data_IF_664770021039
#
_entry.id   IF_664770021039
#
_cell.length_a   1.000
_cell.length_b   1.000
_cell.length_c   1.000
_cell.angle_alpha   90.00
_cell.angle_beta   90.00
_cell.angle_gamma   90.00
#
_symmetry.space_group_name_H-M   'P 1'
#
loop_
_entity.id
_entity.type
_entity.pdbx_description
1 polymer ?
#
# COMPACT_ATOMS: atom_id res chain seq x y z
N UNK A 1 31.53 4.57 44.32
CA UNK A 1 30.54 5.67 43.68
C UNK A 1 30.39 5.22 42.45
N UNK A 2 29.39 4.80 41.77
CA UNK A 2 28.70 4.89 40.50
C UNK A 2 28.78 6.04 40.32
N UNK A 3 29.61 6.24 38.96
CA UNK A 3 29.00 7.67 38.27
C UNK A 3 27.94 7.75 37.24
N UNK A 4 26.70 8.41 37.79
CA UNK A 4 25.51 8.58 37.53
C UNK A 4 25.82 9.24 36.07
N UNK A 5 25.90 8.22 34.72
CA UNK A 5 25.41 8.39 33.34
C UNK A 5 24.34 8.68 32.98
N UNK A 6 24.00 9.98 33.24
CA UNK A 6 23.00 11.06 32.57
C UNK A 6 23.07 10.97 31.05
N UNK A 7 22.32 10.16 30.86
CA UNK A 7 22.18 10.53 28.99
C UNK A 7 20.84 10.85 28.56
N UNK A 8 20.48 12.01 27.80
CA UNK A 8 19.46 12.83 27.25
C UNK A 8 18.65 11.84 26.91
N UNK A 9 17.63 11.53 26.95
CA UNK A 9 16.42 10.72 26.63
C UNK A 9 16.06 11.49 24.95
N UNK A 10 16.07 12.82 24.98
CA UNK A 10 16.24 13.27 23.72
C UNK A 10 17.38 13.40 22.80
N UNK A 11 17.92 12.99 22.66
CA UNK A 11 19.09 12.33 22.20
C UNK A 11 19.10 10.84 21.21
N UNK A 12 17.44 10.62 22.18
CA UNK A 12 17.47 8.96 21.33
C UNK A 12 16.24 8.97 21.04
N UNK A 13 15.37 9.98 20.62
CA UNK A 13 14.22 10.19 20.14
C UNK A 13 13.81 10.73 19.66
N UNK A 14 13.03 11.33 18.52
CA UNK A 14 12.57 12.60 17.62
C UNK A 14 11.72 13.46 18.04
N UNK A 15 11.73 15.03 18.07
CA UNK A 15 11.42 15.77 18.82
C UNK A 15 9.28 15.74 19.27
N UNK A 16 9.34 15.42 17.91
CA UNK A 16 7.14 14.38 18.38
C UNK A 16 7.17 13.60 19.41
N UNK A 17 7.76 12.90 19.76
CA UNK A 17 8.00 11.55 20.80
C UNK A 17 7.72 12.24 22.33
N UNK A 18 8.23 13.47 22.48
CA UNK A 18 9.04 13.99 23.83
C UNK A 18 7.12 14.01 24.36
N UNK A 19 6.39 14.48 23.99
CA UNK A 19 5.07 14.68 24.60
C UNK A 19 3.97 13.24 24.89
N UNK A 20 4.70 12.30 23.26
CA UNK A 20 4.35 10.93 23.45
C UNK A 20 4.95 10.04 24.91
N UNK A 21 6.34 10.09 24.70
CA UNK A 21 7.10 9.61 26.12
C UNK A 21 6.29 9.88 27.36
N UNK A 22 6.23 11.22 27.66
CA UNK A 22 5.72 12.01 28.88
C UNK A 22 4.14 11.31 29.27
N UNK A 23 3.45 10.76 28.11
CA UNK A 23 1.98 10.28 28.37
C UNK A 23 2.70 8.53 28.49
N UNK A 24 3.63 8.00 28.12
CA UNK A 24 3.91 6.59 28.60
C UNK A 24 4.45 6.56 29.93
N UNK A 25 5.17 7.43 30.30
CA UNK A 25 5.91 7.53 31.65
C UNK A 25 5.02 7.57 32.86
N UNK A 26 4.17 8.77 32.01
CA UNK A 26 2.68 9.51 33.65
C UNK A 26 1.68 8.04 33.33
N UNK A 27 1.81 7.14 32.32
CA UNK A 27 0.58 6.19 32.07
C UNK A 27 -0.98 6.90 32.13
N UNK A 28 -0.91 7.59 31.14
CA UNK A 28 -1.64 8.30 30.28
C UNK A 28 -3.24 7.72 29.96
N UNK A 29 -2.53 6.55 28.71
CA UNK A 29 -3.27 5.95 28.50
C UNK A 29 -2.47 4.47 28.43
N UNK A 30 -3.34 3.18 27.93
CA UNK A 30 -3.30 2.07 28.29
C UNK A 30 -2.54 1.63 26.52
N UNK A 31 -3.25 2.09 25.66
CA UNK A 31 -2.70 1.92 24.06
C UNK A 31 -2.16 2.53 23.81
N UNK A 32 -1.30 2.20 22.69
CA UNK A 32 -0.55 3.12 22.29
C UNK A 32 -0.32 2.19 20.77
N UNK A 33 -0.75 2.69 19.72
CA UNK A 33 -0.89 2.51 18.23
C UNK A 33 0.48 3.44 17.16
N UNK A 34 1.35 3.18 17.16
CA UNK A 34 2.29 3.56 16.11
C UNK A 34 2.21 3.54 15.00
N UNK A 35 1.44 4.30 13.62
CA UNK A 35 1.60 4.12 12.63
C UNK A 35 2.35 5.08 11.39
N UNK A 36 2.86 4.48 10.48
CA UNK A 36 3.73 5.09 9.98
C UNK A 36 4.10 4.57 9.03
N UNK A 37 5.05 5.05 7.61
CA UNK A 37 6.39 4.72 6.14
C UNK A 37 6.99 4.10 6.91
N UNK A 38 8.37 3.87 6.10
CA UNK A 38 9.17 3.35 6.39
C UNK A 38 10.40 4.84 6.84
N UNK A 39 11.32 4.73 7.89
CA UNK A 39 12.25 5.26 8.11
C UNK A 39 11.35 5.98 9.73
N UNK A 40 9.99 5.74 9.85
CA UNK A 40 9.70 6.76 11.00
C UNK A 40 10.47 6.79 13.05
N UNK A 41 10.99 5.69 13.14
CA UNK A 41 11.46 5.23 14.29
C UNK A 41 10.49 4.58 14.94
N UNK A 42 9.57 4.40 14.93
CA UNK A 42 8.22 4.29 16.15
C UNK A 42 8.61 3.17 16.82
N UNK A 43 9.27 1.95 16.01
CA UNK A 43 9.57 0.70 16.70
C UNK A 43 10.54 0.46 17.31
N UNK A 44 11.77 1.96 17.24
CA UNK A 44 12.71 1.86 17.93
C UNK A 44 12.22 2.82 19.37
N UNK A 45 11.52 3.87 18.93
CA UNK A 45 10.55 4.85 19.97
C UNK A 45 9.82 3.31 21.37
N UNK A 46 8.56 2.80 20.57
CA UNK A 46 8.07 1.79 21.58
C UNK A 46 8.79 0.38 22.07
N UNK A 47 9.32 -0.03 21.17
CA UNK A 47 10.61 -1.01 21.54
C UNK A 47 11.52 -0.84 22.71
N UNK A 48 12.57 -0.15 21.50
CA UNK A 48 13.80 0.32 22.11
C UNK A 48 13.74 1.20 23.73
N UNK A 49 12.77 2.24 23.47
CA UNK A 49 13.05 3.22 24.35
C UNK A 49 12.05 3.00 25.61
N UNK A 50 10.64 2.72 25.00
CA UNK A 50 9.55 3.12 26.30
C UNK A 50 9.74 1.89 27.02
N UNK A 51 10.04 0.36 26.54
CA UNK A 51 9.99 -0.85 27.13
C UNK A 51 10.66 -1.10 27.87
N UNK A 52 12.27 -0.64 28.17
CA UNK A 52 13.09 -0.96 29.06
C UNK A 52 13.01 0.60 29.93
N UNK A 53 12.80 1.43 29.71
CA UNK A 53 12.39 2.89 30.74
C UNK A 53 11.00 2.52 31.42
N UNK A 54 10.05 1.43 30.98
CA UNK A 54 8.99 1.58 32.18
C UNK A 54 9.19 0.05 32.99
N UNK A 55 10.33 -0.55 32.43
CA UNK A 55 10.72 -1.47 33.34
C UNK A 55 11.51 -1.21 34.37
N UNK A 56 12.35 0.13 33.91
CA UNK A 56 13.41 0.63 35.73
C UNK A 56 12.57 0.98 36.34
N UNK A 57 11.30 2.04 35.67
CA UNK A 57 10.58 2.76 36.49
C UNK A 57 9.24 1.94 37.66
N UNK A 58 9.57 1.44 37.16
CA UNK A 58 7.79 0.23 37.23
C UNK A 58 8.15 -1.69 38.23
N UNK A 59 8.76 -1.19 39.41
CA UNK A 59 8.74 -2.95 39.72
C UNK A 59 7.77 -3.69 40.11
N UNK A 60 8.03 -4.74 39.71
CA UNK A 60 6.91 -6.40 39.50
C UNK A 60 6.30 -5.89 38.04
N UNK A 61 6.53 -5.15 36.94
CA UNK A 61 6.09 -5.22 35.83
C UNK A 61 6.98 -6.35 34.75
N UNK A 62 6.81 -6.79 34.40
CA UNK A 62 7.47 -7.78 33.05
C UNK A 62 7.04 -7.22 31.62
N UNK A 63 7.56 -7.59 30.60
CA UNK A 63 7.07 -7.24 29.19
C UNK A 63 7.12 -8.90 28.31
N UNK A 64 6.53 -8.94 27.38
CA UNK A 64 6.57 -10.00 26.40
C UNK A 64 5.92 -8.66 24.63
N UNK A 65 7.32 -9.23 24.11
CA UNK A 65 7.40 -8.35 22.94
C UNK A 65 6.71 -10.05 21.74
N UNK A 66 6.03 -9.37 20.47
CA UNK A 66 4.88 -10.43 19.95
C UNK A 66 5.80 -10.15 18.10
N UNK A 67 5.27 -11.00 17.71
CA UNK A 67 5.43 -10.66 16.15
C UNK A 67 4.79 -11.99 15.81
N UNK A 68 4.08 -12.02 14.44
CA UNK A 68 3.36 -13.22 14.08
C UNK A 68 4.00 -13.90 13.46
N UNK A 69 5.43 -13.36 12.76
CA UNK A 69 6.03 -14.77 12.21
C UNK A 69 7.34 -14.96 13.10
N UNK A 70 8.00 -16.06 14.10
CA UNK A 70 8.69 -16.26 15.01
C UNK A 70 10.00 -16.00 14.40
N UNK A 71 10.29 -16.27 13.19
CA UNK A 71 11.41 -16.93 12.23
C UNK A 71 12.67 -15.29 12.68
N UNK A 72 11.60 -14.74 12.45
CA UNK A 72 12.90 -12.69 12.25
C UNK A 72 12.69 -12.01 14.10
N UNK A 73 12.16 -12.90 14.94
CA UNK A 73 11.98 -12.45 16.36
C UNK A 73 13.31 -11.93 16.73
N UNK A 74 14.44 -12.38 16.49
CA UNK A 74 16.01 -12.21 16.53
C UNK A 74 16.51 -11.17 16.51
N UNK A 75 16.08 -10.90 14.77
CA UNK A 75 16.49 -10.18 14.45
C UNK A 75 15.94 -8.47 13.83
N UNK A 76 14.38 -8.46 14.77
CA UNK A 76 13.85 -7.52 14.67
C UNK A 76 13.34 -6.92 16.12
N UNK A 77 12.54 -7.80 16.48
CA UNK A 77 12.13 -7.05 18.03
C UNK A 77 13.01 -7.70 19.42
N UNK A 78 14.26 -8.14 19.36
CA UNK A 78 14.80 -8.59 20.25
C UNK A 78 15.94 -7.38 19.89
N UNK A 79 16.56 -7.82 18.55
CA UNK A 79 17.68 -6.58 18.67
C UNK A 79 17.03 -5.06 18.66
N UNK A 80 16.00 -5.14 18.66
CA UNK A 80 15.42 -3.51 18.53
C UNK A 80 15.69 -3.22 20.32
N UNK A 81 15.19 -4.09 21.11
CA UNK A 81 15.17 -3.78 22.70
C UNK A 81 16.43 -3.61 22.97
N UNK A 82 17.01 -4.53 22.74
CA UNK A 82 18.75 -4.82 22.89
C UNK A 82 19.38 -3.41 22.99
N UNK A 83 19.36 -2.82 21.39
CA UNK A 83 19.69 -1.16 20.69
C UNK A 83 19.17 -0.56 21.10
N UNK A 84 17.88 -0.33 21.99
CA UNK A 84 17.25 0.67 23.04
C UNK A 84 18.09 0.75 24.26
N UNK A 85 18.32 -0.71 25.03
CA UNK A 85 18.85 -0.56 26.27
C UNK A 85 20.33 -0.48 26.31
N UNK A 86 21.08 -0.07 25.08
CA UNK A 86 22.14 0.55 24.89
C UNK A 86 22.31 2.21 24.25
N UNK A 87 21.38 2.39 23.92
CA UNK A 87 21.30 3.97 23.61
C UNK A 87 20.75 4.27 24.91
N UNK A 88 20.19 3.80 25.59
CA UNK A 88 19.90 4.40 27.07
C UNK A 88 21.15 4.19 27.89
N UNK A 89 21.69 3.53 27.58
CA UNK A 89 23.06 3.31 28.42
C UNK A 89 23.13 2.32 29.31
N UNK A 90 22.13 1.82 29.61
CA UNK A 90 21.18 0.43 30.36
C UNK A 90 21.99 -0.56 30.49
N UNK A 91 22.79 -0.72 29.52
CA UNK A 91 23.34 -2.32 29.33
C UNK A 91 24.26 -3.08 30.82
N UNK A 92 24.93 -2.04 31.82
CA UNK A 92 24.73 -2.51 32.66
C UNK A 92 23.65 -3.43 33.75
N UNK A 93 22.61 -2.31 33.67
CA UNK A 93 21.76 -2.85 34.07
C UNK A 93 20.90 -4.38 33.71
N UNK A 94 20.81 -4.83 32.64
CA UNK A 94 20.57 -5.71 31.97
C UNK A 94 21.20 -6.94 31.34
N UNK A 95 21.09 -8.12 31.92
CA UNK A 95 21.63 -9.41 31.67
C UNK A 95 20.88 -9.54 30.25
N UNK A 96 22.22 -9.19 29.25
CA UNK A 96 21.29 -9.53 27.62
C UNK A 96 21.59 -11.01 27.23
N UNK A 97 20.80 -11.95 26.87
CA UNK A 97 20.87 -13.35 26.35
C UNK A 97 21.72 -13.33 24.84
N UNK A 98 22.05 -14.37 24.20
CA UNK A 98 22.25 -14.19 23.15
C UNK A 98 21.45 -14.59 21.85
N UNK A 99 20.52 -15.03 22.58
CA UNK A 99 19.10 -15.44 21.87
C UNK A 99 18.10 -15.08 22.36
N UNK A 100 16.65 -14.60 21.78
CA UNK A 100 15.25 -14.11 22.16
C UNK A 100 14.51 -15.31 22.73
N UNK A 101 15.03 -16.79 23.09
CA UNK A 101 14.89 -17.89 23.44
C UNK A 101 15.11 -17.51 25.11
N UNK A 102 15.88 -16.90 25.58
CA UNK A 102 15.84 -16.40 26.82
C UNK A 102 15.57 -15.13 27.36
N UNK A 103 14.85 -15.06 27.98
CA UNK A 103 14.40 -13.53 28.73
C UNK A 103 15.52 -12.72 28.64
N UNK A 104 15.77 -11.50 28.49
CA UNK A 104 16.04 -10.19 28.73
C UNK A 104 16.00 -10.00 30.67
N UNK A 105 16.59 -10.04 31.42
CA UNK A 105 16.36 -9.78 32.64
C UNK A 105 16.83 -8.10 33.44
N UNK A 106 16.41 -7.91 34.00
CA UNK A 106 16.86 -6.17 34.43
C UNK A 106 17.32 -6.51 35.92
N UNK A 107 18.38 -6.58 36.18
CA UNK A 107 19.18 -7.60 37.24
C UNK A 107 19.04 -6.73 38.56
N UNK A 108 18.49 -5.17 39.13
CA UNK A 108 18.02 -4.89 40.26
C UNK A 108 16.85 -5.95 41.25
N UNK A 109 15.89 -6.16 40.05
CA UNK A 109 14.86 -6.44 40.80
C UNK A 109 14.36 -8.15 39.82
N UNK A 110 15.05 -8.40 38.73
CA UNK A 110 15.04 -9.55 38.48
C UNK A 110 13.70 -9.66 37.23
N UNK A 111 13.03 -8.65 36.93
CA UNK A 111 12.09 -8.22 35.74
C UNK A 111 12.66 -8.98 34.48
N UNK A 112 11.79 -9.41 34.11
CA UNK A 112 11.76 -10.10 32.62
C UNK A 112 11.22 -9.09 31.32
N UNK A 113 12.11 -9.64 29.94
CA UNK A 113 11.24 -8.83 28.73
C UNK A 113 11.56 -10.18 28.00
N UNK A 114 10.38 -10.51 27.68
CA UNK A 114 9.91 -12.04 26.50
C UNK A 114 9.89 -11.78 25.52
N UNK A 115 9.94 -12.84 24.49
CA UNK A 115 10.18 -12.60 22.80
C UNK A 115 9.19 -13.76 22.41
N UNK A 116 7.98 -13.76 21.50
CA UNK A 116 7.35 -14.67 21.56
C UNK A 116 6.96 -14.54 19.73
N UNK A 117 6.96 -16.06 19.00
CA UNK A 117 5.90 -15.61 17.75
C UNK A 117 4.45 -16.17 18.20
N UNK A 118 3.74 -15.90 17.76
CA UNK A 118 2.04 -15.78 17.46
C UNK A 118 1.38 -16.65 16.52
N UNK A 119 2.36 -17.23 16.73
CA UNK A 119 1.71 -18.17 15.65
C UNK A 119 0.63 -19.42 16.24
N UNK A 120 0.34 -19.72 17.58
CA UNK A 120 -0.25 -20.03 18.41
C UNK A 120 -0.92 -19.00 19.27
N UNK A 121 -2.05 -18.06 19.44
CA UNK A 121 -2.67 -17.13 20.90
C UNK A 121 -2.60 -17.71 22.45
N UNK A 122 -2.68 -19.21 21.97
CA UNK A 122 -3.11 -20.22 23.41
C UNK A 122 -1.79 -20.39 24.03
N UNK A 123 -0.13 -20.18 23.49
CA UNK A 123 1.14 -20.49 24.11
C UNK A 123 0.95 -19.22 24.73
N UNK A 124 0.31 -17.54 25.13
CA UNK A 124 0.63 -17.03 25.84
C UNK A 124 -0.22 -17.35 27.21
N UNK A 125 -0.97 -18.46 27.40
CA UNK A 125 -1.32 -19.04 28.55
C UNK A 125 -0.31 -20.01 29.69
N UNK A 126 0.60 -20.26 28.60
CA UNK A 126 1.78 -21.09 29.43
C UNK A 126 2.79 -20.07 29.80
N UNK A 127 3.01 -18.90 29.75
CA UNK A 127 3.69 -17.95 30.40
C UNK A 127 3.78 -18.09 31.69
N UNK A 128 4.53 -18.43 32.80
CA UNK A 128 5.10 -18.22 34.03
C UNK A 128 5.88 -17.01 34.50
N UNK A 129 5.68 -16.27 35.78
CA UNK A 129 6.82 -15.22 35.61
C UNK A 129 7.25 -15.69 37.29
N UNK A 130 8.52 -15.72 37.73
CA UNK A 130 8.85 -15.97 39.36
C UNK A 130 8.17 -14.94 40.31
N UNK A 131 7.74 -13.67 39.75
CA UNK A 131 7.02 -12.75 40.59
C UNK A 131 6.06 -11.96 39.76
N UNK A 132 5.34 -10.82 39.96
CA UNK A 132 4.85 -9.64 39.69
C UNK A 132 3.73 -10.09 38.60
N UNK A 133 3.95 -9.29 37.14
CA UNK A 133 2.93 -9.84 36.15
C UNK A 133 2.74 -8.81 35.15
N UNK A 134 2.49 -9.77 33.87
CA UNK A 134 2.74 -9.25 32.19
C UNK A 134 1.93 -7.29 32.56
N UNK A 135 2.75 -6.46 32.68
CA UNK A 135 2.37 -4.96 32.36
C UNK A 135 2.59 -4.37 30.51
N UNK A 136 3.47 -5.07 30.26
CA UNK A 136 3.89 -4.30 28.86
C UNK A 136 3.73 -5.55 28.06
N UNK A 137 2.70 -5.11 26.96
CA UNK A 137 2.70 -6.21 25.43
C UNK A 137 3.04 -5.07 24.61
N UNK A 138 3.92 -5.49 23.03
CA UNK A 138 4.41 -5.34 22.54
C UNK A 138 4.13 -5.68 20.94
N UNK A 139 2.79 -5.54 20.33
CA UNK A 139 2.94 -6.19 19.02
C UNK A 139 3.77 -5.18 17.40
N UNK A 140 4.43 -6.25 16.89
CA UNK A 140 5.19 -5.42 15.97
C UNK A 140 5.15 -6.60 14.89
N UNK A 141 4.50 -5.08 13.63
CA UNK A 141 3.88 -5.31 12.49
C UNK A 141 2.09 -6.19 12.89
N UNK A 142 1.43 -5.39 13.18
CA UNK A 142 0.37 -5.38 13.58
C UNK A 142 -0.39 -5.70 12.32
N UNK A 143 -0.22 -5.44 11.75
CA UNK A 143 -1.09 -5.82 10.17
C UNK A 143 -1.09 -7.32 9.76
N UNK A 144 0.09 -7.73 10.05
CA UNK A 144 0.24 -9.51 10.12
C UNK A 144 -0.33 -10.51 11.25
N UNK A 145 -1.17 -9.32 12.16
CA UNK A 145 -2.07 -10.46 12.70
C UNK A 145 -3.45 -10.75 12.36
N UNK A 146 -4.26 -11.70 12.34
CA UNK A 146 -5.49 -11.97 12.34
C UNK A 146 -6.56 -10.87 12.38
N UNK A 147 -5.96 -9.98 12.89
CA UNK A 147 -7.18 -8.77 13.63
C UNK A 147 -7.71 -9.14 15.09
N UNK A 148 -8.31 -7.98 15.42
CA UNK A 148 -8.31 -7.80 17.07
C UNK A 148 -9.05 -8.90 17.49
N UNK A 149 -9.50 -9.56 16.79
CA UNK A 149 -10.09 -10.77 17.79
C UNK A 149 -8.93 -11.90 17.95
N UNK A 150 -7.82 -11.60 17.79
CA UNK A 150 -6.39 -12.46 18.33
C UNK A 150 -6.11 -11.85 19.33
N UNK A 151 -5.58 -10.15 18.99
CA UNK A 151 -5.02 -9.71 19.93
C UNK A 151 -5.99 -9.71 21.59
N UNK A 152 -7.11 -9.64 21.38
CA UNK A 152 -8.28 -9.53 22.37
C UNK A 152 -7.78 -10.62 23.21
N UNK A 153 -7.59 -11.96 22.59
CA UNK A 153 -7.57 -12.86 22.97
C UNK A 153 -6.00 -13.00 24.03
N UNK A 154 -4.84 -12.77 23.35
CA UNK A 154 -3.97 -12.41 24.36
C UNK A 154 -3.71 -11.57 25.21
N UNK A 155 -4.53 -10.59 25.02
CA UNK A 155 -4.62 -9.46 25.95
C UNK A 155 -5.61 -9.68 27.61
N UNK A 156 -6.17 -10.55 27.35
CA UNK A 156 -7.21 -11.52 27.96
C UNK A 156 -6.10 -12.23 28.96
N UNK A 157 -5.19 -12.94 28.18
CA UNK A 157 -4.17 -13.33 29.33
C UNK A 157 -2.93 -13.15 29.80
N UNK A 158 -2.41 -12.00 29.27
CA UNK A 158 -1.68 -11.17 30.12
C UNK A 158 -1.99 -9.75 31.24
N UNK A 159 -2.99 -9.07 30.31
CA UNK A 159 -3.61 -8.09 31.48
C UNK A 159 -3.81 -8.44 32.35
N UNK A 160 -3.90 -8.68 33.38
CA UNK A 160 -3.95 -9.70 34.48
C UNK A 160 -3.25 -9.15 35.58
N UNK A 161 -3.19 -9.26 37.19
CA UNK A 161 -2.96 -9.46 38.03
C UNK A 161 -2.18 -8.22 38.49
N UNK A 162 -2.18 -6.97 37.68
CA UNK A 162 -1.78 -5.61 38.46
C UNK A 162 -2.48 -4.25 38.05
N UNK A 163 -1.84 -3.31 38.15
CA UNK A 163 -2.65 -2.03 38.17
C UNK A 163 -2.33 -1.05 37.17
N UNK A 164 -1.26 -1.06 36.18
CA UNK A 164 -0.83 -0.70 35.58
C UNK A 164 -0.55 -1.31 34.03
N UNK A 165 -1.44 -1.40 32.78
CA UNK A 165 -0.70 -1.93 31.79
C UNK A 165 -0.38 -0.90 30.84
N UNK A 166 0.45 -1.57 29.39
CA UNK A 166 1.13 -0.51 28.10
C UNK A 166 0.87 -1.66 27.40
N UNK A 167 0.12 -1.08 25.99
CA UNK A 167 -0.29 -2.08 25.07
C UNK A 167 0.61 -1.12 23.91
N UNK A 168 1.53 -1.46 23.40
CA UNK A 168 2.20 -0.71 22.29
C UNK A 168 2.17 -2.14 20.53
N UNK A 169 1.47 -1.26 19.63
CA UNK A 169 1.51 -1.95 18.68
C UNK A 169 1.65 -1.12 17.21
N UNK A 170 3.04 -1.43 16.88
CA UNK A 170 3.24 -0.93 15.75
C UNK A 170 3.73 -1.74 14.50
N UNK A 171 2.95 -0.43 13.20
CA UNK A 171 3.49 -1.47 11.70
C UNK A 171 3.38 0.02 10.77
N UNK A 172 3.47 -0.42 9.63
CA UNK A 172 3.26 0.40 8.00
C UNK A 172 2.37 0.02 8.02
N UNK A 173 1.22 1.12 8.02
CA UNK A 173 0.27 1.01 7.10
C UNK A 173 -0.14 0.27 6.10
N UNK A 174 -0.51 -1.21 5.74
CA UNK A 174 -0.87 -1.67 4.71
C UNK A 174 -1.26 -0.85 3.39
N UNK A 175 -0.99 -1.28 2.34
CA UNK A 175 -2.16 -0.59 1.11
C UNK A 175 -3.57 -0.27 1.28
N UNK A 176 -3.88 -1.14 1.38
CA UNK A 176 -5.73 -1.46 1.38
C UNK A 176 -5.74 -0.26 2.30
N UNK A 177 -7.21 0.51 2.14
CA UNK A 177 -7.75 1.15 3.30
C UNK A 177 -8.54 -0.16 4.36
N UNK A 178 -9.17 -1.04 3.82
CA UNK A 178 -10.30 -2.03 4.70
C UNK A 178 -9.16 -2.83 5.05
N UNK A 179 -7.76 -2.49 5.50
CA UNK A 179 -6.94 -3.76 6.04
C UNK A 179 -7.99 -3.56 7.60
N UNK A 180 -7.97 -4.35 8.31
CA UNK A 180 -8.41 -4.29 9.73
C UNK A 180 -7.32 -3.64 10.37
N UNK A 181 -6.03 -3.49 10.48
CA UNK A 181 -5.06 -2.36 11.14
C UNK A 181 -5.11 -1.24 11.41
N UNK A 182 -5.94 -0.62 9.78
CA UNK A 182 -5.94 0.61 8.99
C UNK A 182 -7.26 0.98 9.72
N UNK A 183 -8.08 -0.46 9.85
CA UNK A 183 -9.48 0.45 10.39
C UNK A 183 -9.58 1.01 11.65
N UNK A 184 -8.47 -0.17 12.11
CA UNK A 184 -8.68 -0.31 13.46
C UNK A 184 -8.06 1.16 14.65
N UNK A 185 -6.80 1.29 13.56
CA UNK A 185 -5.93 2.61 13.87
C UNK A 185 -6.98 4.13 14.26
N UNK A 186 -7.62 4.02 12.72
CA UNK A 186 -8.55 5.02 12.31
C UNK A 186 -9.95 5.11 13.32
N UNK A 187 -10.49 4.23 13.64
CA UNK A 187 -11.38 4.07 14.62
C UNK A 187 -10.90 4.33 15.88
N UNK A 188 -9.72 4.05 16.20
CA UNK A 188 -9.18 4.31 17.31
C UNK A 188 -9.13 5.44 18.16
N UNK A 189 -8.09 6.51 17.15
CA UNK A 189 -8.36 7.78 17.08
C UNK A 189 -9.63 8.66 16.74
N UNK A 190 -10.74 7.92 16.15
CA UNK A 190 -11.77 8.91 16.75
C UNK A 190 -12.71 8.77 17.75
N UNK A 191 -12.70 7.59 18.54
CA UNK A 191 -13.32 7.08 19.17
C UNK A 191 -12.86 6.35 20.75
N UNK A 192 -11.50 6.15 21.05
CA UNK A 192 -10.80 5.26 22.14
C UNK A 192 -10.61 6.40 23.40
N UNK A 193 -10.88 6.71 23.94
CA UNK A 193 -10.01 7.47 25.20
C UNK A 193 -9.02 6.91 25.57
N UNK A 194 -8.93 5.44 25.99
CA UNK A 194 -7.62 4.65 26.69
C UNK A 194 -6.49 4.83 24.94
N UNK A 195 -6.74 5.35 24.08
CA UNK A 195 -5.64 4.50 23.37
C UNK A 195 -5.13 5.97 22.35
N UNK A 196 -3.76 6.28 22.22
CA UNK A 196 -3.28 7.25 22.02
C UNK A 196 -2.71 6.36 20.24
N UNK A 197 -3.10 7.21 19.31
CA UNK A 197 -2.52 7.29 17.74
C UNK A 197 -1.53 7.72 17.71
N UNK A 198 -0.05 7.64 17.13
CA UNK A 198 0.61 8.37 16.91
C UNK A 198 0.99 8.30 15.75
N UNK A 199 0.72 8.56 14.61
CA UNK A 199 1.68 8.69 13.34
C UNK A 199 2.14 9.92 13.00
N UNK A 200 3.32 9.20 12.44
CA UNK A 200 4.61 10.23 11.58
C UNK A 200 5.17 9.83 10.31
N UNK A 201 5.80 10.83 9.81
CA UNK A 201 6.76 10.19 8.65
C UNK A 201 8.26 10.15 8.72
N UNK A 202 8.87 10.00 7.60
CA UNK A 202 10.41 9.92 7.49
C UNK A 202 11.01 11.55 8.02
N UNK A 203 10.20 12.86 7.51
CA UNK A 203 10.57 14.15 7.08
C UNK A 203 10.19 14.85 8.99
N UNK A 204 9.73 14.00 9.51
CA UNK A 204 10.17 14.10 11.49
C UNK A 204 10.90 13.55 11.72
N UNK A 205 11.65 13.06 10.82
CA UNK A 205 12.93 12.33 11.58
C UNK A 205 14.28 13.32 11.39
N UNK A 206 15.53 13.49 12.62
CA UNK A 206 16.30 14.38 11.94
C UNK A 206 17.32 13.52 10.78
N UNK A 207 17.58 14.14 9.18
CA UNK A 207 18.37 13.69 8.23
C UNK A 207 19.32 13.12 8.74
N UNK A 208 20.41 12.90 9.50
CA UNK A 208 21.33 12.69 9.82
C UNK A 208 20.98 11.18 10.49
N UNK A 209 19.87 11.01 11.01
CA UNK A 209 19.52 9.49 11.30
C UNK A 209 19.00 8.79 10.12
N UNK A 210 19.08 9.28 8.97
CA UNK A 210 18.69 8.38 8.25
C UNK A 210 19.58 8.43 6.56
N UNK A 211 20.28 9.44 6.87
CA UNK A 211 21.06 9.68 5.49
C UNK A 211 20.50 9.86 4.42
N UNK A 212 21.75 10.60 3.36
CA UNK A 212 21.40 11.38 2.31
C UNK A 212 20.55 10.37 1.41
N UNK A 213 20.86 9.15 0.94
CA UNK A 213 20.83 8.26 0.41
C UNK A 213 19.43 7.75 0.32
N UNK A 214 18.65 7.43 2.20
CA UNK A 214 17.13 7.51 2.24
C UNK A 214 16.50 8.62 1.18
N UNK A 215 16.59 9.92 1.62
CA UNK A 215 15.87 10.81 0.89
C UNK A 215 16.12 10.91 -0.51
N UNK A 216 17.53 10.09 -1.45
CA UNK A 216 17.42 10.52 -2.80
C UNK A 216 16.57 9.00 -3.15
N UNK A 217 16.19 8.27 -2.28
CA UNK A 217 15.75 7.05 -3.18
C UNK A 217 14.02 7.36 -2.93
N UNK A 218 13.66 8.46 -1.58
CA UNK A 218 12.21 8.61 -1.16
C UNK A 218 12.03 9.61 -2.64
N UNK A 219 12.74 10.52 -3.12
CA UNK A 219 12.60 11.81 -4.02
C UNK A 219 12.24 10.85 -5.75
N UNK A 220 13.35 9.63 -5.38
CA UNK A 220 13.16 9.21 -7.19
C UNK A 220 12.17 8.17 -7.30
N UNK A 221 11.59 7.73 -5.88
CA UNK A 221 10.40 6.91 -5.82
C UNK A 221 9.19 8.09 -6.23
N UNK A 222 9.37 9.27 -5.49
CA UNK A 222 7.90 10.39 -5.13
C UNK A 222 8.39 10.65 -6.97
N UNK A 223 9.29 11.39 -7.61
CA UNK A 223 8.98 11.49 -9.24
C UNK A 223 8.74 10.49 -10.24
N UNK A 224 8.83 8.93 -10.16
CA UNK A 224 8.43 7.93 -10.81
C UNK A 224 7.21 7.27 -10.01
N UNK A 225 6.77 7.31 -9.34
CA UNK A 225 5.21 6.74 -9.22
C UNK A 225 4.96 7.88 -7.57
N UNK A 226 4.41 8.70 -7.64
CA UNK A 226 4.10 9.67 -6.33
C UNK A 226 3.11 8.79 -5.58
N UNK A 227 2.20 8.22 -6.08
CA UNK A 227 1.24 7.18 -5.28
C UNK A 227 2.15 5.88 -4.14
N UNK A 228 2.90 5.51 -5.09
CA UNK A 228 3.71 4.08 -4.07
C UNK A 228 4.78 5.36 -3.35
N UNK A 229 5.09 6.30 -3.27
CA UNK A 229 5.92 7.11 -2.29
C UNK A 229 4.81 7.87 -1.18
N UNK A 230 4.02 8.33 -1.95
CA UNK A 230 2.89 8.39 -0.09
C UNK A 230 2.46 7.36 0.30
N UNK A 231 2.36 6.16 -0.30
CA UNK A 231 1.95 4.81 0.81
C UNK A 231 3.29 4.26 1.26
N UNK A 232 4.48 4.40 0.95
CA UNK A 232 5.70 3.73 1.66
C UNK A 232 6.31 4.49 2.31
N UNK A 233 6.57 5.77 1.90
CA UNK A 233 7.12 6.85 2.55
C UNK A 233 6.39 7.40 3.37
N UNK A 234 5.27 7.97 3.34
CA UNK A 234 4.32 8.74 4.10
C UNK A 234 3.38 7.95 4.99
N UNK A 235 3.27 6.79 4.60
CA UNK A 235 2.71 6.06 5.04
C UNK A 235 0.92 5.91 5.07
N UNK A 236 0.60 6.28 4.19
CA UNK A 236 -1.09 6.47 3.80
C UNK A 236 -1.38 5.78 3.16
N UNK A 237 -2.28 4.92 3.33
CA UNK A 237 -3.15 3.83 2.52
C UNK A 237 -3.59 4.16 1.37
N UNK A 238 -3.37 3.83 -0.08
CA UNK A 238 -3.63 4.33 -1.39
C UNK A 238 -4.46 3.22 -1.73
N UNK A 239 -4.94 2.23 -1.47
CA UNK A 239 -6.20 1.43 -2.37
C UNK A 239 -6.52 0.47 -1.77
N UNK A 240 -7.43 -0.27 -2.18
CA UNK A 240 -8.01 -1.38 -1.42
C UNK A 240 -7.33 -2.88 -1.17
N UNK A 241 -6.02 -2.68 -2.08
CA UNK A 241 -5.07 -3.85 -1.62
C UNK A 241 -5.18 -4.94 -3.13
N UNK A 242 -6.67 -4.90 -3.99
CA UNK A 242 -6.43 -5.59 -4.58
C UNK A 242 -6.61 -4.96 -6.33
N UNK A 243 -6.10 -3.78 -5.92
CA UNK A 243 -6.12 -3.39 -7.38
C UNK A 243 -5.24 -3.85 -8.20
N UNK A 244 -5.56 -4.06 -9.50
CA UNK A 244 -4.79 -4.61 -10.26
C UNK A 244 -3.79 -3.08 -11.48
N UNK A 245 -4.29 -2.26 -11.19
CA UNK A 245 -4.21 -0.93 -11.46
C UNK A 245 -3.75 0.05 -10.47
N UNK A 246 -2.75 0.23 -9.64
CA UNK A 246 -2.63 1.06 -8.69
C UNK A 246 -2.18 2.36 -9.51
N UNK A 247 -1.71 2.33 -10.61
CA UNK A 247 -1.30 3.68 -11.27
C UNK A 247 -2.30 4.61 -12.04
N UNK A 248 -3.28 4.16 -11.95
CA UNK A 248 -4.83 5.39 -12.75
C UNK A 248 -5.10 6.54 -11.95
N UNK A 249 -4.33 7.40 -12.62
CA UNK A 249 -5.03 9.14 -12.65
C UNK A 249 -5.92 9.43 -13.52
N UNK A 250 -6.83 10.73 -12.75
CA UNK A 250 -7.32 11.43 -13.54
C UNK A 250 -7.02 12.90 -13.98
N UNK A 251 -6.92 13.25 -15.70
CA UNK A 251 -6.46 14.15 -16.08
C UNK A 251 -7.00 14.85 -16.76
N UNK A 252 -7.19 16.38 -17.37
CA UNK A 252 -8.02 17.54 -18.38
C UNK A 252 -7.57 17.14 -19.56
N UNK A 253 -8.13 16.16 -20.14
CA UNK A 253 -7.87 16.07 -21.67
C UNK A 253 -7.94 17.31 -22.63
N UNK A 254 -8.77 18.21 -22.14
CA UNK A 254 -9.17 19.66 -22.72
C UNK A 254 -8.69 20.92 -21.96
N UNK A 255 -7.38 20.25 -21.02
CA UNK A 255 -6.82 21.73 -20.77
C UNK A 255 -5.90 22.57 -21.98
N UNK A 256 -6.11 23.41 -22.19
CA UNK A 256 -5.72 24.61 -22.66
C UNK A 256 -4.06 24.71 -22.23
N UNK A 257 -2.78 24.01 -23.26
CA UNK A 257 -1.59 24.50 -23.50
C UNK A 257 -1.03 25.33 -24.33
N UNK A 258 -0.14 26.46 -24.51
CA UNK A 258 -0.06 27.34 -25.07
C UNK A 258 1.55 26.74 -26.02
N UNK A 259 1.10 27.02 -27.34
CA UNK A 259 2.15 26.22 -28.03
C UNK A 259 2.58 27.93 -29.31
N UNK A 260 3.87 28.31 -28.89
CA UNK A 260 3.94 29.36 -29.75
C UNK A 260 3.04 30.71 -29.71
N UNK A 261 2.56 31.05 -28.89
CA UNK A 261 1.39 32.17 -28.42
C UNK A 261 0.04 31.55 -29.32
N UNK A 262 -0.15 30.13 -29.65
CA UNK A 262 -1.71 29.14 -29.21
C UNK A 262 -1.88 28.60 -28.94
N UNK A 263 -3.55 28.56 -28.44
CA UNK A 263 -3.68 27.74 -27.37
C UNK A 263 -4.26 26.39 -28.15
N UNK A 264 -4.07 25.18 -27.86
CA UNK A 264 -4.47 23.98 -28.09
C UNK A 264 -5.02 23.00 -27.34
N UNK A 265 -6.17 22.22 -27.09
CA UNK A 265 -6.63 21.20 -26.07
C UNK A 265 -5.15 20.18 -26.07
N UNK A 266 -5.06 19.45 -24.98
CA UNK A 266 -4.06 18.82 -24.52
C UNK A 266 -3.65 18.02 -25.19
N UNK A 267 -4.82 16.75 -25.61
CA UNK A 267 -4.62 16.18 -26.80
C UNK A 267 -4.37 15.98 -28.16
N UNK A 268 -4.56 17.31 -28.20
CA UNK A 268 -4.21 18.20 -29.47
C UNK A 268 -2.88 17.79 -30.12
N UNK A 269 -1.74 18.19 -28.87
CA UNK A 269 -0.28 17.68 -29.02
C UNK A 269 0.20 16.35 -28.96
N UNK A 270 -0.78 15.54 -28.73
CA UNK A 270 -0.49 13.94 -28.88
C UNK A 270 -0.07 13.59 -30.24
N UNK A 271 1.32 13.20 -30.43
CA UNK A 271 2.02 12.78 -31.80
C UNK A 271 1.11 11.58 -32.38
N UNK A 272 1.15 10.45 -31.61
CA UNK A 272 1.30 9.14 -31.78
C UNK A 272 -0.34 8.76 -31.20
N UNK A 273 -1.65 8.51 -31.74
CA UNK A 273 -2.60 8.13 -31.85
C UNK A 273 -3.06 6.80 -32.07
N UNK A 274 -3.88 6.02 -31.02
CA UNK A 274 -4.15 4.55 -31.14
C UNK A 274 -5.54 4.69 -30.59
N UNK A 275 -6.25 3.67 -31.39
CA UNK A 275 -7.93 3.53 -31.33
C UNK A 275 -8.16 1.89 -31.01
N UNK A 276 -8.66 1.73 -29.98
CA UNK A 276 -9.05 0.16 -29.67
C UNK A 276 -10.39 0.08 -29.77
N UNK A 277 -11.21 -1.71 -29.64
CA UNK A 277 -12.43 -1.70 -29.94
C UNK A 277 -12.35 -2.97 -29.37
N UNK A 278 -13.18 -3.40 -28.68
CA UNK A 278 -13.92 -4.40 -27.44
C UNK A 278 -15.57 -4.73 -28.21
N UNK A 279 -15.44 -6.13 -28.71
CA UNK A 279 -16.78 -6.07 -29.44
C UNK A 279 -17.55 -6.48 -28.51
N UNK A 280 -18.49 -6.08 -28.19
CA UNK A 280 -20.04 -6.53 -27.80
C UNK A 280 -21.42 -6.38 -28.54
N UNK A 281 -22.64 -6.94 -28.07
CA UNK A 281 -23.76 -6.86 -28.65
C UNK A 281 -24.60 -6.96 -28.12
N UNK A 282 -24.79 -8.33 -27.18
CA UNK A 282 -26.49 -8.49 -26.29
C UNK A 282 -26.01 -8.70 -24.75
N UNK A 283 -25.10 -9.15 -24.33
CA UNK A 283 -24.69 -8.82 -22.99
C UNK A 283 -23.44 -7.90 -22.91
N UNK A 284 -22.36 -7.77 -23.26
CA UNK A 284 -21.43 -7.20 -23.56
C UNK A 284 -21.52 -5.86 -24.35
N UNK A 285 -21.44 -4.76 -23.86
CA UNK A 285 -21.51 -3.58 -24.45
C UNK A 285 -20.28 -3.44 -25.29
N UNK A 286 -20.16 -2.96 -26.79
CA UNK A 286 -19.00 -2.63 -27.44
C UNK A 286 -18.80 -1.36 -26.80
N UNK A 287 -17.03 -1.10 -27.08
CA UNK A 287 -16.03 -0.41 -26.28
C UNK A 287 -15.72 0.30 -27.57
N UNK A 288 -15.02 1.55 -27.24
CA UNK A 288 -14.07 1.84 -28.12
C UNK A 288 -13.13 3.21 -27.63
N UNK A 289 -12.08 2.93 -27.54
CA UNK A 289 -11.24 3.99 -26.83
C UNK A 289 -10.15 4.12 -27.70
N UNK A 290 -10.06 5.69 -27.39
CA UNK A 290 -8.56 6.69 -28.26
C UNK A 290 -7.76 6.87 -27.20
N UNK A 291 -6.49 6.87 -27.38
CA UNK A 291 -5.27 7.57 -26.41
C UNK A 291 -4.16 7.50 -27.17
N UNK A 292 -3.32 8.11 -26.39
CA UNK A 292 -1.55 8.58 -26.34
C UNK A 292 -0.88 7.20 -25.13
N UNK A 293 0.24 6.84 -26.18
CA UNK A 293 1.13 6.49 -24.95
C UNK A 293 2.55 7.13 -25.57
N UNK A 294 2.99 7.54 -24.28
CA UNK A 294 4.47 8.38 -24.21
C UNK A 294 5.41 7.45 -24.20
N UNK A 295 5.78 6.76 -24.67
CA UNK A 295 7.07 5.64 -24.76
C UNK A 295 8.28 5.89 -23.86
N UNK A 296 8.56 7.39 -23.68
CA UNK A 296 9.74 7.47 -23.02
C UNK A 296 9.14 7.92 -21.48
N UNK A 297 8.46 8.45 -21.31
CA UNK A 297 7.59 8.35 -19.70
C UNK A 297 7.10 7.12 -19.08
N UNK A 298 6.60 6.33 -20.23
CA UNK A 298 6.11 5.16 -20.01
C UNK A 298 4.54 5.78 -19.18
N UNK A 299 3.95 6.34 -19.70
CA UNK A 299 2.76 7.31 -19.54
C UNK A 299 1.39 7.18 -20.75
N UNK A 300 0.46 6.51 -20.49
CA UNK A 300 -0.64 6.72 -20.88
C UNK A 300 -1.72 7.30 -20.78
N UNK A 301 -2.26 8.33 -22.37
CA UNK A 301 -3.29 9.12 -21.91
C UNK A 301 -4.40 8.60 -22.70
N UNK A 302 -5.68 8.00 -21.68
CA UNK A 302 -6.67 7.84 -22.70
C UNK A 302 -7.94 9.07 -22.18
N UNK A 303 -8.59 9.82 -23.46
CA UNK A 303 -9.04 11.03 -23.64
C UNK A 303 -10.67 10.49 -24.81
N UNK A 304 -10.75 9.65 -24.85
CA UNK A 304 -11.98 9.75 -25.60
C UNK A 304 -12.49 8.01 -25.20
N UNK A 305 -13.75 8.07 -24.99
CA UNK A 305 -14.85 6.50 -25.47
C UNK A 305 -15.49 6.64 -25.97
N UNK A 306 -16.11 5.46 -25.89
CA UNK A 306 -17.36 5.35 -27.03
C UNK A 306 -18.13 3.79 -26.56
N UNK A 307 -19.60 4.28 -26.16
CA UNK A 307 -19.82 2.97 -25.27
C UNK A 307 -21.05 2.51 -26.13
N UNK A 308 -21.39 1.74 -26.63
CA UNK A 308 -23.28 0.93 -26.65
C UNK A 308 -23.60 -0.40 -26.42
N UNK A 309 -24.84 -0.40 -26.59
CA UNK A 309 -25.69 -1.74 -26.60
C UNK A 309 -26.42 -2.20 -27.48
N UNK A 310 -26.46 -3.14 -28.05
CA UNK A 310 -27.77 -3.81 -29.17
C UNK A 310 -27.70 -2.80 -30.32
N UNK A 311 -26.28 -2.82 -30.50
CA UNK A 311 -26.61 -1.32 -31.18
C UNK A 311 -25.64 -2.23 -33.35
N UNK A 312 -26.38 -1.98 -34.05
CA UNK A 312 -25.50 -2.56 -35.50
C UNK A 312 -24.38 -1.97 -36.24
N UNK A 313 -23.39 -2.76 -36.10
CA UNK A 313 -22.66 -2.16 -37.25
C UNK A 313 -22.67 -0.81 -37.94
N UNK A 314 -23.03 -0.67 -38.78
CA UNK A 314 -23.00 0.42 -39.42
C UNK A 314 -23.80 1.28 -38.80
N UNK A 315 -24.60 1.48 -37.76
CA UNK A 315 -25.61 2.38 -36.75
C UNK A 315 -23.63 2.96 -36.07
N UNK A 316 -22.78 2.14 -34.98
CA UNK A 316 -21.62 2.68 -34.29
C UNK A 316 -20.72 3.04 -35.53
N UNK A 317 -20.47 2.39 -36.88
CA UNK A 317 -19.45 2.93 -37.53
C UNK A 317 -20.03 4.87 -37.65
N UNK A 318 -21.29 4.87 -38.24
CA UNK A 318 -21.61 6.30 -38.68
C UNK A 318 -21.98 7.14 -37.49
N UNK A 319 -22.11 6.81 -36.06
CA UNK A 319 -21.30 7.65 -34.96
C UNK A 319 -20.17 7.44 -34.53
N UNK A 320 -19.57 6.69 -34.55
CA UNK A 320 -17.62 7.05 -34.65
C UNK A 320 -16.93 7.99 -35.34
N UNK A 321 -17.55 7.93 -36.94
CA UNK A 321 -16.88 8.25 -38.01
C UNK A 321 -17.62 9.61 -38.74
N UNK A 322 -18.72 9.65 -38.46
CA UNK A 322 -19.25 10.14 -39.51
C UNK A 322 -19.88 12.10 -38.02
N UNK A 323 -20.85 11.28 -37.06
CA UNK A 323 -21.23 12.17 -36.16
C UNK A 323 -20.63 12.78 -35.22
N UNK A 324 -19.80 11.63 -34.26
CA UNK A 324 -19.35 12.24 -33.36
C UNK A 324 -17.63 12.55 -33.39
N UNK A 325 -17.43 12.06 -34.75
CA UNK A 325 -15.91 12.44 -35.32
C UNK A 325 -14.77 11.88 -34.28
N UNK A 326 -14.90 10.82 -33.70
CA UNK A 326 -14.33 10.58 -32.74
C UNK A 326 -12.67 10.12 -32.98
N UNK A 327 -13.03 9.47 -34.46
CA UNK A 327 -12.09 8.47 -35.50
C UNK A 327 -11.72 9.09 -36.96
N UNK A 328 -10.53 9.35 -37.24
CA UNK A 328 -10.34 9.73 -38.55
C UNK A 328 -10.00 9.07 -40.06
N UNK A 329 -10.79 9.08 -40.98
CA UNK A 329 -11.01 7.43 -41.70
C UNK A 329 -9.52 7.10 -42.06
N UNK A 330 -8.40 7.93 -41.98
CA UNK A 330 -7.02 7.47 -42.19
C UNK A 330 -6.20 6.64 -41.11
N UNK A 331 -7.60 6.75 -39.70
CA UNK A 331 -6.44 6.20 -38.44
C UNK A 331 -6.42 4.40 -38.31
N UNK A 332 -5.69 4.07 -37.94
CA UNK A 332 -5.96 2.75 -37.70
C UNK A 332 -6.58 2.39 -36.49
N UNK A 333 -7.58 1.83 -36.62
CA UNK A 333 -7.92 0.87 -35.41
C UNK A 333 -7.76 -0.18 -35.13
N UNK A 334 -7.37 -0.85 -34.01
CA UNK A 334 -7.30 -2.60 -33.49
C UNK A 334 -8.33 -2.78 -33.12
N UNK A 335 -9.04 -4.13 -33.21
CA UNK A 335 -10.32 -4.60 -32.50
C UNK A 335 -9.67 -5.77 -32.09
N UNK A 336 -10.89 -6.31 -31.28
CA UNK A 336 -10.96 -8.09 -30.98
C UNK A 336 -11.03 -8.72 -32.08
N UNK A 337 -9.96 -9.78 -32.07
CA UNK A 337 -9.95 -10.46 -33.54
C UNK A 337 -11.03 -11.43 -33.80
N UNK A 338 -11.55 -11.94 -32.51
CA UNK A 338 -12.26 -12.88 -32.75
C UNK A 338 -13.55 -12.88 -33.81
N UNK A 339 -14.10 -11.15 -34.21
CA UNK A 339 -15.44 -10.59 -34.13
C UNK A 339 -14.96 -10.31 -36.13
N UNK A 340 -14.58 -11.61 -36.60
CA UNK A 340 -14.01 -11.16 -38.02
C UNK A 340 -14.89 -10.44 -38.65
N UNK A 341 -16.33 -11.16 -38.38
CA UNK A 341 -17.47 -10.41 -39.40
C UNK A 341 -17.56 -8.64 -39.39
N UNK A 342 -17.71 -8.52 -37.72
CA UNK A 342 -17.53 -7.65 -37.45
C UNK A 342 -16.09 -6.28 -38.14
N UNK A 343 -15.45 -6.89 -37.75
CA UNK A 343 -14.13 -5.96 -38.53
C UNK A 343 -14.29 -6.21 -40.33
N UNK A 344 -14.96 -7.37 -41.07
CA UNK A 344 -14.98 -6.75 -41.76
C UNK A 344 -16.25 -6.23 -42.64
N UNK A 345 -17.55 -5.99 -41.91
CA UNK A 345 -18.08 -4.88 -41.70
C UNK A 345 -17.74 -3.10 -41.49
N UNK A 346 -17.15 -2.96 -41.30
CA UNK A 346 -16.49 -1.71 -40.32
C UNK A 346 -15.26 -1.45 -41.63
N UNK A 347 -14.71 -2.22 -42.74
CA UNK A 347 -13.82 -1.93 -43.89
C UNK A 347 -14.43 -2.10 -44.94
N UNK A 348 -16.03 -2.83 -45.29
CA UNK A 348 -16.48 -2.43 -46.11
C UNK A 348 -16.98 -0.85 -45.69
N UNK A 349 -17.38 -0.42 -44.46
CA UNK A 349 -17.71 1.09 -44.36
C UNK A 349 -16.68 1.96 -44.42
N UNK A 350 -15.61 1.58 -44.87
CA UNK A 350 -14.53 2.12 -45.01
C UNK A 350 -13.39 2.95 -44.19
N UNK A 351 -13.78 1.75 -42.94
CA UNK A 351 -12.76 1.79 -42.03
C UNK A 351 -11.29 1.33 -42.04
N UNK A 352 -9.95 1.96 -41.60
CA UNK A 352 -8.75 1.48 -41.62
C UNK A 352 -8.38 0.36 -40.74
N UNK A 353 -8.90 -0.78 -40.29
CA UNK A 353 -9.17 -1.53 -39.16
C UNK A 353 -8.76 -2.92 -39.06
N UNK A 354 -8.25 -3.34 -38.48
CA UNK A 354 -7.74 -4.89 -38.22
C UNK A 354 -7.87 -5.58 -36.94
N UNK A 355 -7.96 -6.71 -37.07
CA UNK A 355 -8.33 -7.72 -35.83
C UNK A 355 -6.77 -7.31 -34.64
N UNK A 356 -6.64 -7.85 -33.66
CA UNK A 356 -5.44 -7.89 -32.69
C UNK A 356 -5.14 -9.31 -33.04
N UNK A 357 -3.82 -9.19 -32.76
CA UNK A 357 -2.82 -10.48 -32.72
C UNK A 357 -2.95 -11.01 -31.57
N UNK A 358 -3.54 -11.94 -31.04
CA UNK A 358 -3.56 -12.51 -29.39
C UNK A 358 -2.88 -14.23 -29.99
N UNK A 359 -1.79 -13.64 -29.03
CA UNK A 359 -1.24 -15.46 -28.44
C UNK A 359 -1.87 -15.55 -26.64
N UNK A 360 -1.05 -17.33 -26.94
CA UNK A 360 -1.01 -17.80 -25.37
C UNK A 360 -0.74 -16.66 -24.36
N UNK A 361 -1.83 -16.53 -23.46
CA UNK A 361 -1.55 -15.62 -22.31
C UNK A 361 -1.40 -14.19 -22.99
N UNK A 362 -1.81 -13.55 -23.70
CA UNK A 362 -2.41 -12.24 -24.42
C UNK A 362 -2.47 -11.42 -23.21
N UNK A 363 -3.68 -11.97 -22.48
CA UNK A 363 -4.40 -11.05 -21.22
C UNK A 363 -3.22 -10.89 -20.07
N UNK A 364 -3.44 -11.82 -19.77
CA UNK A 364 -1.92 -11.52 -18.45
C UNK A 364 -0.60 -11.03 -18.85
N UNK A 365 -0.22 -11.14 -20.34
CA UNK A 365 1.29 -10.10 -20.65
C UNK A 365 0.20 -8.57 -21.03
N UNK A 366 -0.49 -8.64 -21.23
CA UNK A 366 -1.08 -7.08 -21.78
C UNK A 366 -1.69 -6.30 -20.43
N UNK A 367 -2.23 -6.73 -19.30
CA UNK A 367 -2.65 -6.32 -17.82
C UNK A 367 -0.86 -6.14 -17.19
N UNK A 368 0.26 -7.15 -17.47
CA UNK A 368 1.18 -7.01 -16.33
C UNK A 368 1.74 -5.66 -17.30
N UNK A 369 1.78 -5.60 -18.32
CA UNK A 369 2.56 -4.11 -19.95
C UNK A 369 1.92 -2.93 -18.86
N UNK A 370 0.46 -2.81 -18.80
CA UNK A 370 -0.11 -2.20 -18.16
C UNK A 370 -0.11 -1.29 -16.62
N UNK A 371 0.63 -2.62 -15.80
CA UNK A 371 0.44 -2.36 -14.44
C UNK A 371 2.35 -1.98 -14.23
N UNK A 372 2.94 -1.70 -15.59
CA UNK A 372 4.79 -1.44 -15.41
C UNK A 372 4.30 -0.24 -15.78
N UNK A 373 3.32 0.37 -16.75
CA UNK A 373 3.77 1.79 -17.04
C UNK A 373 3.74 2.76 -15.87
N UNK A 374 4.58 3.98 -15.75
CA UNK A 374 4.66 5.13 -14.49
C UNK A 374 2.89 5.54 -14.10
N UNK A 375 2.19 5.59 -15.26
CA UNK A 375 0.97 6.45 -15.09
C UNK A 375 0.13 6.31 -16.06
N UNK A 376 -1.26 5.62 -15.63
CA UNK A 376 -2.54 5.73 -16.89
C UNK A 376 -3.23 6.64 -16.50
N UNK A 377 -3.22 7.86 -17.60
CA UNK A 377 -3.98 8.49 -17.24
C UNK A 377 -5.41 8.31 -17.98
N UNK A 378 -6.53 8.70 -17.24
CA UNK A 378 -7.49 8.83 -17.86
C UNK A 378 -8.52 10.12 -17.98
N UNK A 379 -9.23 10.63 -18.83
CA UNK A 379 -9.89 11.65 -18.54
C UNK A 379 -11.22 11.47 -18.18
N UNK A 380 -11.59 11.38 -16.80
CA UNK A 380 -12.93 10.70 -16.11
C UNK A 380 -14.27 11.41 -16.26
N UNK A 381 -13.89 13.10 -16.92
CA UNK A 381 -15.25 13.76 -17.78
C UNK A 381 -15.45 13.09 -19.11
N UNK A 382 -14.64 12.94 -20.25
CA UNK A 382 -14.63 12.11 -21.51
C UNK A 382 -14.82 10.32 -21.48
N UNK A 383 -14.27 9.70 -20.62
CA UNK A 383 -14.03 8.51 -20.29
C UNK A 383 -14.43 7.75 -19.03
N UNK A 384 -15.54 8.41 -18.02
CA UNK A 384 -16.29 8.44 -17.09
C UNK A 384 -16.02 6.52 -17.00
N UNK A 385 -16.70 5.39 -18.02
CA UNK A 385 -16.46 4.03 -17.97
C UNK A 385 -15.15 3.34 -18.39
N UNK A 386 -14.58 4.04 -18.78
CA UNK A 386 -13.11 3.36 -18.68
C UNK A 386 -11.89 3.73 -17.58
N UNK A 387 -12.75 5.02 -17.20
CA UNK A 387 -11.86 5.13 -15.76
C UNK A 387 -12.45 4.60 -14.30
N UNK A 388 -14.03 4.57 -14.31
CA UNK A 388 -14.09 3.06 -14.02
C UNK A 388 -14.34 1.64 -13.42
N UNK A 389 -14.16 1.32 -15.03
CA UNK A 389 -13.29 -0.47 -15.19
C UNK A 389 -11.54 -0.54 -14.47
N UNK A 390 -10.86 0.64 -14.84
CA UNK A 390 -9.36 0.76 -14.59
C UNK A 390 -9.07 0.92 -13.33
N UNK A 391 -10.38 1.78 -12.24
CA UNK A 391 -9.76 1.89 -11.12
C UNK A 391 -10.60 1.22 -9.96
N UNK A 392 -11.69 0.35 -10.22
CA UNK A 392 -12.30 -0.73 -9.88
C UNK A 392 -12.05 -2.13 -9.89
N UNK A 393 -10.93 -2.00 -11.43
CA UNK A 393 -10.51 -3.33 -11.81
C UNK A 393 -10.11 -4.26 -10.28
N UNK A 394 -9.84 -5.35 -9.73
CA UNK A 394 -9.03 -5.93 -8.45
C UNK A 394 -8.94 -7.14 -9.02
N UNK A 395 -7.93 -8.19 -8.26
CA UNK A 395 -7.78 -9.25 -8.42
C UNK A 395 -8.82 -10.22 -7.85
N UNK A 396 -9.25 -11.58 -8.40
CA UNK A 396 -10.40 -12.44 -8.21
C UNK A 396 -9.69 -13.03 -6.50
N UNK A 397 -10.50 -13.23 -5.57
CA UNK A 397 -10.25 -13.29 -3.88
C UNK A 397 -10.70 -14.66 -4.33
N UNK A 398 -10.12 -16.10 -3.60
CA UNK A 398 -10.34 -16.77 -2.63
C UNK A 398 -11.36 -16.92 -2.18
N UNK A 399 -11.58 -18.53 -1.67
CA UNK A 399 -12.42 -18.73 -0.79
C UNK A 399 -12.84 -17.91 0.46
N UNK A 400 -11.42 -17.57 1.33
CA UNK A 400 -11.07 -16.80 2.49
C UNK A 400 -10.81 -15.88 2.31
N UNK A 401 -11.63 -14.77 1.02
CA UNK A 401 -11.29 -13.62 0.85
C UNK A 401 -9.95 -12.81 0.34
N UNK A 402 -8.63 -13.89 0.39
CA UNK A 402 -7.56 -13.22 -0.54
C UNK A 402 -7.44 -13.56 -1.72
N UNK A 403 -6.46 -12.14 -1.64
CA UNK A 403 -6.54 -11.99 -3.58
C UNK A 403 -5.70 -12.94 -3.93
N UNK A 404 -6.10 -13.37 -5.00
CA UNK A 404 -5.15 -14.44 -5.87
C UNK A 404 -4.63 -13.85 -7.53
N UNK A 405 -3.58 -14.30 -7.81
CA UNK A 405 -2.93 -13.85 -9.44
C UNK A 405 -3.82 -13.98 -10.38
N UNK A 406 -5.35 -13.94 -10.25
CA UNK A 406 -6.35 -14.04 -11.43
C UNK A 406 -6.78 -12.63 -11.63
N UNK A 407 -7.55 -12.92 -12.67
CA UNK A 407 -7.71 -11.47 -12.97
C UNK A 407 -9.15 -12.00 -13.50
N UNK A 408 -10.65 -11.03 -13.00
CA UNK A 408 -11.70 -11.48 -13.31
C UNK A 408 -12.07 -11.22 -15.29
N UNK A 409 -13.11 -11.84 -15.71
CA UNK A 409 -13.52 -12.04 -16.93
C UNK A 409 -14.61 -11.13 -16.97
N UNK A 410 -14.75 -9.77 -16.10
CA UNK A 410 -15.71 -9.34 -16.36
C UNK A 410 -15.47 -7.15 -15.54
N UNK A 411 -16.11 -6.78 -16.53
CA UNK A 411 -15.90 -5.30 -16.37
C UNK A 411 -14.39 -4.64 -16.71
N UNK A 412 -13.94 -5.69 -17.69
CA UNK A 412 -12.59 -5.46 -18.36
C UNK A 412 -12.91 -5.12 -20.01
N UNK A 413 -14.14 -4.13 -20.59
CA UNK A 413 -14.34 -4.14 -21.79
C UNK A 413 -13.45 -2.85 -22.27
N UNK A 414 -13.16 -2.34 -21.46
CA UNK A 414 -12.36 -0.93 -21.62
C UNK A 414 -10.58 -1.21 -21.91
N UNK A 415 -10.59 -2.02 -20.52
CA UNK A 415 -8.74 -2.60 -20.79
C UNK A 415 -8.99 -3.36 -21.70
N UNK A 416 -9.58 -4.48 -22.25
CA UNK A 416 -9.45 -5.30 -23.34
C UNK A 416 -9.37 -4.18 -24.73
N UNK A 417 -10.39 -3.55 -25.00
CA UNK A 417 -9.66 -2.41 -26.08
C UNK A 417 -8.53 -1.40 -26.03
N UNK A 418 -8.13 -1.39 -24.66
CA UNK A 418 -6.78 -0.33 -24.24
C UNK A 418 -5.88 -1.69 -24.89
N UNK A 419 -5.84 -2.97 -24.84
CA UNK A 419 -4.63 -3.54 -24.86
C UNK A 419 -4.48 -4.32 -26.21
N UNK A 420 -5.59 -4.51 -27.08
CA UNK A 420 -5.77 -4.34 -28.44
C UNK A 420 -5.23 -3.21 -29.10
N UNK A 421 -5.80 -2.23 -28.83
CA UNK A 421 -5.18 -0.46 -29.46
C UNK A 421 -3.61 -0.46 -29.59
N UNK A 422 -3.34 -1.07 -28.36
CA UNK A 422 -1.82 -0.85 -27.97
C UNK A 422 -1.00 -2.21 -27.78
N UNK A 423 -1.26 -3.42 -28.56
CA UNK A 423 -0.93 -4.45 -28.99
C UNK A 423 0.45 -4.68 -29.21
N UNK A 424 1.15 -3.74 -30.13
CA UNK A 424 2.43 -3.94 -30.31
C UNK A 424 3.58 -3.59 -29.39
N UNK A 425 3.18 -2.54 -28.27
CA UNK A 425 3.50 -2.61 -27.06
C UNK A 425 3.13 -3.94 -26.08
N UNK A 426 2.22 -4.67 -25.93
CA UNK A 426 1.75 -5.69 -24.69
C UNK A 426 2.03 -6.70 -25.37
N UNK A 427 2.13 -6.97 -26.40
CA UNK A 427 2.38 -8.78 -26.63
C UNK A 427 3.98 -8.86 -26.51
N UNK A 428 4.36 -10.25 -26.01
CA UNK A 428 5.71 -10.30 -26.57
C UNK A 428 5.93 -10.54 -27.88
N UNK A 429 7.20 -9.86 -28.04
CA UNK A 429 7.92 -10.34 -29.29
C UNK A 429 8.38 -11.84 -29.26
N UNK A 430 7.51 -12.27 -30.08
CA UNK A 430 7.98 -13.70 -30.35
C UNK A 430 9.66 -13.28 -30.67
N UNK A 431 10.69 -14.36 -30.42
CA UNK A 431 11.59 -14.61 -30.85
C UNK A 431 11.69 -15.04 -32.31
#
# INVERSE_FOLDING_TARGET
MSETVSIPIKDCIIPMYDEVLEDVLSHRHTHYVGKGGRGTTKSSFFGGICIPLIIVNNPGVHAVCFRKIGNTIQTSIFAQVVWGIYQLGLQGLFHIPKTYSTPIVYLPTGQRILFMGLDDPNKVKSIKLPFGYIGITWFEELDQFAGEAELRKVLQSTMRGGLKFWDFRTFNPPISKLNWANEYAEQAELQSESTLVVSNTYLDVPPEWLGPQFYEEAEELRQKNERAYIHEYLGVPTGTGGDVFPNVEDFNSTELVDINGQNYELWQTFDHIYNGIDWGFAKDPFRFVRMHFDAKKLDLYIFREYNTLKTRNQVVFTELYDELKLIDRGEQVIADSAEEKSIADFKAYGAFIRGATKGPESVRYGIKWLQGLNHIYIDKRKCPLTYFEFSTYEYEQDKDGNFISSYPDANNHSIDAVRYGLEKYCNRKGN
#
